data_IF_400645376408
#
_entry.id   IF_400645376408
#
_cell.length_a   1.000
_cell.length_b   1.000
_cell.length_c   1.000
_cell.angle_alpha   90.00
_cell.angle_beta   90.00
_cell.angle_gamma   90.00
#
_symmetry.space_group_name_H-M   'P 1'
#
loop_
_entity.id
_entity.type
_entity.pdbx_description
1 polymer ?
#
# COMPACT_ATOMS: atom_id res chain seq x y z
N UNK A 1 15.96 -13.86 -7.17
CA UNK A 1 16.35 -13.20 -6.70
C UNK A 1 14.85 -12.18 -6.32
N UNK A 2 14.30 -11.92 -7.44
CA UNK A 2 13.16 -10.59 -6.93
C UNK A 2 11.96 -11.96 -6.81
N UNK A 3 11.69 -12.98 -7.68
CA UNK A 3 10.50 -13.65 -7.72
C UNK A 3 11.07 -15.05 -6.03
N UNK A 4 12.25 -15.22 -5.48
CA UNK A 4 12.42 -15.12 -4.42
C UNK A 4 11.84 -14.26 -3.29
N UNK A 5 12.20 -13.26 -2.94
CA UNK A 5 11.60 -12.17 -2.63
C UNK A 5 10.14 -11.88 -2.69
N UNK A 6 9.44 -12.21 -3.52
CA UNK A 6 7.99 -12.22 -3.97
C UNK A 6 7.47 -12.79 -3.46
N UNK A 7 7.87 -14.42 -3.17
CA UNK A 7 7.51 -15.69 -2.61
C UNK A 7 7.32 -15.25 -0.98
N UNK A 8 8.05 -14.78 -0.28
CA UNK A 8 7.88 -14.51 1.13
C UNK A 8 7.50 -13.41 1.53
N UNK A 9 7.33 -11.99 0.76
CA UNK A 9 6.10 -10.90 1.23
C UNK A 9 5.12 -10.70 0.05
N UNK A 10 5.22 -11.56 -0.52
CA UNK A 10 3.42 -11.51 -1.29
C UNK A 10 2.51 -12.14 -0.44
N UNK A 11 1.29 -11.52 0.20
CA UNK A 11 0.28 -12.37 0.83
C UNK A 11 -0.07 -13.65 0.05
N UNK A 12 -0.39 -14.65 0.28
CA UNK A 12 -0.73 -15.79 -0.43
C UNK A 12 -2.27 -15.93 -0.86
N UNK A 13 -3.17 -15.23 -0.18
CA UNK A 13 -4.28 -15.22 -0.67
C UNK A 13 -4.63 -14.27 -2.38
N UNK A 14 -3.62 -13.59 -2.62
CA UNK A 14 -3.18 -13.29 -3.73
C UNK A 14 -3.48 -13.97 -4.94
N UNK A 15 -2.67 -15.53 -4.84
CA UNK A 15 -2.79 -16.71 -5.48
C UNK A 15 -4.18 -16.86 -5.68
N UNK A 16 -5.05 -16.67 -4.81
CA UNK A 16 -6.10 -17.74 -4.81
C UNK A 16 -7.51 -15.93 -5.26
N UNK A 17 -8.25 -16.63 -6.02
CA UNK A 17 -9.11 -15.69 -6.70
C UNK A 17 -10.66 -15.44 -5.35
N UNK A 18 -10.52 -16.10 -4.97
CA UNK A 18 -12.18 -16.51 -3.94
C UNK A 18 -11.41 -15.45 -2.83
N UNK A 19 -10.43 -15.46 -2.34
CA UNK A 19 -9.84 -15.16 -1.22
C UNK A 19 -9.69 -14.01 -1.22
N UNK A 20 -8.73 -13.59 -2.51
CA UNK A 20 -8.57 -12.42 -2.58
C UNK A 20 -9.89 -11.73 -2.72
N UNK A 21 -10.57 -11.65 -3.28
CA UNK A 21 -12.14 -11.06 -3.58
C UNK A 21 -12.64 -11.05 -2.17
N UNK A 22 -12.52 -11.93 -1.07
CA UNK A 22 -13.67 -11.94 -0.02
C UNK A 22 -12.77 -11.26 0.71
N UNK A 23 -11.21 -10.75 1.01
CA UNK A 23 -10.85 -10.09 1.12
C UNK A 23 -11.03 -8.43 0.82
N UNK A 24 -10.50 -8.43 -0.55
CA UNK A 24 -11.39 -7.11 -0.80
C UNK A 24 -12.64 -6.43 -0.58
N UNK A 25 -14.14 -7.30 -0.55
CA UNK A 25 -15.01 -6.74 -0.17
C UNK A 25 -15.30 -6.39 1.17
N UNK A 26 -14.29 -7.64 2.20
CA UNK A 26 -14.31 -7.39 3.64
C UNK A 26 -13.73 -6.05 3.68
N UNK A 27 -12.70 -5.63 3.11
CA UNK A 27 -11.64 -4.07 3.39
C UNK A 27 -12.61 -2.83 2.44
N UNK A 28 -14.06 -3.01 2.57
CA UNK A 28 -14.25 -2.08 1.47
C UNK A 28 -14.45 -0.36 2.11
N UNK A 29 -13.55 -0.36 3.09
CA UNK A 29 -13.42 1.11 3.47
C UNK A 29 -12.18 1.75 2.40
N UNK A 30 -12.81 3.15 1.76
CA UNK A 30 -11.97 4.11 1.09
C UNK A 30 -11.44 4.62 1.73
N UNK A 31 -11.32 5.31 2.85
CA UNK A 31 -11.05 6.26 3.73
C UNK A 31 -9.06 6.38 3.50
N UNK A 32 -8.70 5.74 3.33
CA UNK A 32 -7.41 5.71 2.99
C UNK A 32 -7.25 5.95 1.33
N UNK A 33 -7.92 5.40 0.64
CA UNK A 33 -8.01 5.87 -0.55
C UNK A 33 -8.71 7.52 -1.14
N UNK A 34 -9.90 7.89 -0.11
CA UNK A 34 -9.75 9.14 0.11
C UNK A 34 -8.80 10.26 0.54
N UNK A 35 -7.67 9.77 1.18
CA UNK A 35 -6.93 10.28 1.88
C UNK A 35 -6.08 10.85 0.91
N UNK A 36 -5.42 9.75 0.17
CA UNK A 36 -4.81 10.01 -0.42
C UNK A 36 -4.84 10.62 -2.19
N UNK A 37 -6.04 10.18 -2.48
CA UNK A 37 -6.60 11.76 -3.60
C UNK A 37 -6.84 13.02 -2.93
N UNK A 38 -7.15 13.30 -1.72
CA UNK A 38 -6.81 14.51 -1.28
C UNK A 38 -5.58 15.45 -0.87
N UNK A 39 -4.27 14.45 -1.10
CA UNK A 39 -3.12 14.43 -0.79
C UNK A 39 -2.47 14.74 -2.06
N UNK A 40 -2.90 13.91 -3.18
CA UNK A 40 -2.36 14.39 -4.84
C UNK A 40 -3.26 15.87 -5.11
N UNK A 41 -4.42 15.82 -4.88
CA UNK A 41 -5.12 17.37 -5.45
C UNK A 41 -4.44 18.65 -5.04
N UNK A 42 -3.58 18.52 -3.84
CA UNK A 42 -2.96 19.52 -2.81
C UNK A 42 -1.74 19.96 -3.87
N UNK A 43 -1.12 19.16 -4.59
CA UNK A 43 0.05 18.95 -5.54
C UNK A 43 0.07 19.85 -6.66
N UNK A 44 0.59 20.12 -7.30
CA UNK A 44 0.51 21.95 -8.27
C UNK A 44 0.98 20.60 -9.60
N UNK A 45 -0.06 20.74 -10.19
CA UNK A 45 -0.41 20.53 -11.56
C UNK A 45 -0.29 21.69 -12.65
N UNK A 46 0.78 22.35 -12.69
CA UNK A 46 0.72 23.71 -13.70
C UNK A 46 0.16 22.99 -15.21
N UNK A 47 -0.10 22.32 -15.72
CA UNK A 47 -0.33 21.66 -16.73
C UNK A 47 -1.25 21.24 -17.06
N UNK A 48 -2.21 20.60 -16.05
CA UNK A 48 -3.37 19.85 -15.92
C UNK A 48 -3.58 19.02 -16.29
N UNK A 49 -2.59 18.29 -16.67
CA UNK A 49 -2.42 17.01 -17.30
C UNK A 49 -2.68 15.54 -16.97
N UNK A 50 -2.66 16.07 -15.39
CA UNK A 50 -2.57 14.71 -14.23
C UNK A 50 -1.07 14.95 -13.49
N UNK A 51 -0.75 14.49 -12.69
CA UNK A 51 0.21 14.18 -12.15
C UNK A 51 1.22 12.78 -12.91
N UNK A 52 2.10 13.06 -12.66
CA UNK A 52 3.01 11.44 -12.91
C UNK A 52 3.16 11.01 -11.42
N UNK A 53 2.53 9.65 -11.23
CA UNK A 53 2.45 9.44 -9.83
C UNK A 53 3.27 8.30 -9.82
N UNK A 54 4.15 7.60 -9.00
CA UNK A 54 4.81 6.04 -8.34
C UNK A 54 4.05 5.40 -8.08
N UNK A 55 3.54 3.90 -8.03
CA UNK A 55 3.26 3.58 -6.76
C UNK A 55 3.94 2.01 -6.81
N UNK A 56 4.05 1.88 -5.43
CA UNK A 56 4.42 0.59 -5.20
C UNK A 56 4.03 -0.36 -4.49
N UNK A 57 3.96 -1.37 -4.44
CA UNK A 57 3.25 -2.62 -4.19
C UNK A 57 1.68 -2.44 -4.34
N UNK A 58 1.49 -2.23 -5.80
CA UNK A 58 0.07 -1.99 -6.58
C UNK A 58 -0.83 -3.07 -6.33
N UNK A 59 -0.05 -4.24 -6.22
CA UNK A 59 -1.33 -5.26 -6.01
C UNK A 59 -2.48 -5.45 -7.05
N UNK A 60 -3.18 -5.80 -6.41
CA UNK A 60 -4.64 -5.95 -7.80
C UNK A 60 -5.18 -4.62 -8.32
N UNK A 61 -4.14 -3.52 -8.13
CA UNK A 61 -4.55 -2.22 -8.30
C UNK A 61 -6.25 -1.62 -7.23
N UNK A 62 -5.99 -1.55 -6.56
CA UNK A 62 -6.75 -1.13 -5.44
C UNK A 62 -7.03 0.49 -5.56
N UNK A 63 -5.63 0.83 -5.70
CA UNK A 63 -5.34 2.44 -5.35
C UNK A 63 -5.11 2.79 -6.74
N UNK A 64 -4.10 2.17 -7.27
CA UNK A 64 -3.96 2.61 -9.02
C UNK A 64 -5.21 2.81 -9.40
N UNK A 65 -5.97 2.08 -9.69
CA UNK A 65 -7.35 2.41 -10.53
C UNK A 65 -8.19 3.56 -10.58
N UNK A 66 -8.02 3.61 -8.91
CA UNK A 66 -8.83 5.20 -8.08
C UNK A 66 -7.90 6.56 -8.96
N UNK A 67 -6.61 6.59 -8.26
CA UNK A 67 -5.68 7.22 -8.54
C UNK A 67 -5.74 7.94 -10.37
N UNK A 68 -5.33 6.62 -11.01
CA UNK A 68 -6.11 6.68 -12.74
C UNK A 68 -7.30 7.47 -13.06
N UNK A 69 -8.12 7.05 -12.39
CA UNK A 69 -9.40 7.67 -12.44
C UNK A 69 -9.63 9.15 -12.12
N UNK A 70 -8.87 9.54 -11.04
CA UNK A 70 -8.74 10.88 -10.73
C UNK A 70 -8.29 11.79 -11.84
N UNK A 71 -7.51 11.30 -12.82
CA UNK A 71 -6.84 11.80 -14.17
C UNK A 71 -5.47 11.97 -14.24
N UNK A 72 -4.42 11.38 -13.21
CA UNK A 72 -2.97 11.07 -12.93
C UNK A 72 -2.85 9.93 -13.52
N UNK A 73 -1.11 9.90 -13.81
CA UNK A 73 -0.47 8.95 -14.85
C UNK A 73 0.09 7.79 -13.50
N UNK A 74 -0.04 6.33 -13.52
CA UNK A 74 0.23 6.16 -12.54
C UNK A 74 1.32 4.37 -13.03
N UNK A 75 2.91 5.24 -12.66
CA UNK A 75 3.68 3.65 -12.81
C UNK A 75 3.35 2.74 -11.90
N UNK A 76 2.83 1.84 -11.93
CA UNK A 76 2.29 1.06 -10.50
C UNK A 76 3.47 -0.06 -10.96
N UNK A 77 3.85 -0.44 -9.51
CA UNK A 77 5.11 -0.97 -9.88
C UNK A 77 4.54 -2.61 -8.72
N UNK A 78 4.72 -3.83 -8.79
CA UNK A 78 4.66 -4.79 -7.60
C UNK A 78 6.00 -5.91 -7.63
N UNK A 79 6.38 -6.37 -6.56
CA UNK A 79 7.61 -7.43 -6.92
C UNK A 79 7.18 -8.56 -7.38
N UNK A 80 5.23 -9.07 -7.13
CA UNK A 80 4.76 -10.21 -7.84
C UNK A 80 4.47 -10.20 -9.24
N UNK A 81 5.00 -10.72 -10.02
CA UNK A 81 4.82 -10.71 -11.59
C UNK A 81 3.52 -11.20 -12.10
N UNK A 82 3.41 -12.33 -11.29
CA UNK A 82 1.94 -12.70 -11.05
C UNK A 82 0.73 -12.10 -11.10
N UNK A 83 0.75 -10.92 -9.74
CA UNK A 83 0.12 -10.08 -9.52
C UNK A 83 -0.32 -9.12 -10.05
N UNK A 84 0.65 -8.36 -11.07
CA UNK A 84 0.66 -7.50 -11.92
C UNK A 84 0.01 -8.22 -13.19
N UNK A 85 0.49 -9.35 -13.45
CA UNK A 85 -0.72 -10.03 -14.39
C UNK A 85 -1.99 -9.88 -14.06
N UNK A 86 -2.27 -10.47 -13.12
CA UNK A 86 -4.14 -10.39 -12.08
C UNK A 86 -4.41 -8.80 -12.87
N UNK A 87 -3.85 -7.80 -12.41
CA UNK A 87 -4.01 -6.61 -12.93
C UNK A 87 -4.34 -6.11 -14.09
N UNK A 88 -3.39 -6.56 -14.86
CA UNK A 88 -3.18 -6.11 -16.44
C UNK A 88 -4.38 -6.45 -17.01
N UNK A 89 -4.74 -7.95 -16.89
CA UNK A 89 -6.24 -8.46 -17.21
C UNK A 89 -7.49 -7.96 -16.74
N UNK A 90 -7.30 -7.82 -15.46
CA UNK A 90 -8.51 -6.89 -14.98
C UNK A 90 -9.01 -5.49 -15.39
N UNK A 91 -7.69 -4.44 -16.13
CA UNK A 91 -7.50 -3.42 -16.85
C UNK A 91 -7.82 -3.80 -18.07
N UNK A 92 -7.82 -5.04 -18.87
CA UNK A 92 -8.03 -4.90 -20.27
C UNK A 92 -9.71 -5.27 -20.37
N UNK A 93 -10.40 -5.57 -19.08
CA UNK A 93 -11.67 -6.05 -18.79
C UNK A 93 -12.28 -4.76 -19.06
N UNK A 94 -11.78 -3.56 -17.98
CA UNK A 94 -12.42 -2.19 -17.49
C UNK A 94 -12.30 -1.41 -18.92
N UNK A 95 -11.46 -1.51 -19.55
CA UNK A 95 -10.96 -0.80 -21.01
C UNK A 95 -12.16 -1.25 -21.74
N UNK A 96 -12.69 -2.58 -22.16
CA UNK A 96 -14.07 -2.65 -22.81
C UNK A 96 -15.08 -2.00 -22.13
N UNK A 97 -15.22 -1.46 -21.02
CA UNK A 97 -16.27 -0.92 -19.85
C UNK A 97 -16.39 0.49 -20.05
N UNK A 98 -14.94 1.14 -19.56
CA UNK A 98 -14.80 2.48 -19.33
C UNK A 98 -13.76 3.05 -19.85
N UNK A 99 -13.58 3.75 -20.84
CA UNK A 99 -12.34 4.69 -21.67
C UNK A 99 -11.76 5.69 -20.21
N UNK A 100 -10.31 5.51 -20.43
CA UNK A 100 -9.94 6.31 -19.74
C UNK A 100 -8.40 6.36 -18.87
N UNK A 101 -9.14 5.53 -17.50
CA UNK A 101 -8.40 5.42 -16.26
C UNK A 101 -7.34 4.53 -17.02
N UNK A 102 -7.77 3.08 -17.40
CA UNK A 102 -6.91 2.24 -17.69
C UNK A 102 -5.49 2.72 -18.72
N UNK A 103 -5.66 3.66 -19.11
CA UNK A 103 -4.86 3.88 -20.63
C UNK A 103 -3.75 4.74 -19.93
N UNK A 104 -3.79 5.54 -18.53
CA UNK A 104 -3.00 6.19 -17.62
C UNK A 104 -2.24 5.37 -16.88
N UNK A 105 -2.83 4.05 -17.08
CA UNK A 105 -1.40 2.97 -16.24
C UNK A 105 -0.44 2.19 -16.82
N UNK A 106 0.82 2.65 -16.49
CA UNK A 106 1.81 1.53 -16.66
C UNK A 106 2.29 0.82 -15.53
N UNK A 107 2.45 -0.65 -15.65
CA UNK A 107 2.70 -1.53 -14.82
C UNK A 107 4.59 -2.22 -15.32
N UNK A 108 5.16 -2.10 -13.99
CA UNK A 108 5.75 -2.82 -14.09
C UNK A 108 6.70 -3.98 -12.42
N UNK A 109 7.46 -4.50 -12.90
CA UNK A 109 7.86 -5.47 -11.91
C UNK A 109 8.96 -4.55 -11.08
N UNK A 110 9.19 -4.03 -9.88
CA UNK A 110 9.60 -3.69 -9.29
C UNK A 110 9.70 -3.96 -7.80
N UNK A 111 11.28 -4.33 -6.68
CA UNK A 111 11.30 -4.30 -5.29
C UNK A 111 11.22 -3.30 -4.78
N UNK A 112 10.44 -2.84 -3.50
CA UNK A 112 10.17 -1.43 -2.90
C UNK A 112 11.49 -0.88 -2.29
N UNK A 113 12.25 -2.06 -1.72
CA UNK A 113 13.14 -2.04 -1.19
C UNK A 113 14.41 -1.85 -1.82
N UNK A 114 14.43 -1.73 -3.12
CA UNK A 114 15.54 -1.32 -4.33
C UNK A 114 15.06 -2.07 -5.56
N UNK A 115 14.35 -0.60 -5.94
CA UNK A 115 14.15 -0.60 -7.35
C UNK A 115 15.02 0.94 -8.43
N UNK A 116 14.90 0.82 -9.41
CA UNK A 116 15.84 1.79 -9.86
C UNK A 116 15.08 1.93 -11.26
N UNK A 117 14.51 3.47 -11.32
CA UNK A 117 13.38 3.89 -12.56
C UNK A 117 14.24 5.04 -13.17
N UNK A 118 14.29 5.55 -14.13
CA UNK A 118 15.12 6.85 -14.64
C UNK A 118 14.17 8.00 -14.33
N UNK A 119 13.10 7.74 -14.17
CA UNK A 119 12.57 9.03 -14.06
C UNK A 119 11.96 9.80 -12.68
N UNK A 120 12.20 10.86 -12.14
CA UNK A 120 11.54 11.58 -10.96
C UNK A 120 9.90 11.69 -11.03
N UNK A 121 9.75 11.59 -10.02
CA UNK A 121 7.83 11.66 -9.56
C UNK A 121 7.47 12.62 -8.89
N UNK A 122 6.25 13.24 -8.96
CA UNK A 122 5.72 14.32 -7.81
C UNK A 122 5.30 13.94 -7.18
N UNK A 123 4.73 12.86 -7.18
CA UNK A 123 3.99 11.61 -6.18
C UNK A 123 4.38 10.64 -6.11
N UNK A 124 5.44 9.63 -4.91
CA UNK A 124 5.29 8.41 -4.95
C UNK A 124 4.35 7.92 -3.62
N UNK A 125 3.81 6.69 -4.04
CA UNK A 125 2.96 6.34 -3.05
C UNK A 125 3.20 4.48 -2.24
N UNK A 126 3.09 4.76 -1.29
CA UNK A 126 3.00 3.37 -0.74
C UNK A 126 1.70 3.15 0.11
N UNK A 127 1.08 2.73 -0.27
CA UNK A 127 -0.31 2.55 0.50
C UNK A 127 -0.50 0.85 1.51
N UNK A 128 -1.47 0.92 1.76
CA UNK A 128 -2.11 0.44 2.10
C UNK A 128 -1.56 -0.53 3.05
N UNK A 129 -1.21 0.07 3.65
CA UNK A 129 -0.13 -0.34 4.73
C UNK A 129 1.45 -1.34 4.58
N UNK A 130 1.51 -1.72 3.70
CA UNK A 130 2.73 -2.39 2.93
C UNK A 130 3.76 -2.26 3.13
N UNK A 131 4.07 -0.85 3.32
CA UNK A 131 5.17 -0.72 4.50
C UNK A 131 6.05 -1.72 5.81
N UNK A 132 4.60 -2.22 6.43
CA UNK A 132 4.52 -3.13 7.44
C UNK A 132 4.77 -4.12 7.23
N UNK A 133 5.25 -4.62 6.09
CA UNK A 133 5.65 -5.64 5.06
C UNK A 133 7.33 -5.90 5.62
N UNK A 134 8.13 -4.48 5.71
CA UNK A 134 9.38 -4.69 5.93
C UNK A 134 10.19 -4.63 7.60
N UNK A 135 10.96 -5.06 7.62
CA UNK A 135 11.61 -4.92 8.93
C UNK A 135 11.70 -3.53 9.07
N UNK A 136 12.47 -3.25 9.97
CA UNK A 136 12.95 -1.78 10.00
C UNK A 136 14.30 -1.15 9.38
N UNK A 137 14.84 -2.60 8.60
CA UNK A 137 16.26 -2.08 8.13
C UNK A 137 15.73 -1.72 6.65
N UNK A 138 14.80 -2.88 5.82
CA UNK A 138 14.39 -2.50 5.04
C UNK A 138 13.36 -1.35 4.58
N UNK A 139 12.66 -1.05 5.57
CA UNK A 139 11.74 -0.14 5.83
C UNK A 139 12.81 1.38 5.71
N UNK A 140 14.04 1.28 6.04
CA UNK A 140 14.59 2.35 5.99
C UNK A 140 15.42 2.74 4.67
N UNK A 141 15.04 1.43 3.71
CA UNK A 141 16.19 1.51 2.69
C UNK A 141 15.31 1.69 1.71
N UNK A 142 13.44 1.42 1.46
CA UNK A 142 12.59 1.49 1.43
C UNK A 142 12.12 2.92 1.15
N UNK A 143 12.55 3.47 2.41
CA UNK A 143 11.91 4.78 2.48
C UNK A 143 13.40 5.71 1.52
N UNK A 144 14.11 5.44 1.69
CA UNK A 144 16.11 5.97 0.92
C UNK A 144 15.57 5.60 -0.82
N UNK A 145 15.23 4.82 -1.06
CA UNK A 145 15.04 4.34 -2.26
C UNK A 145 14.01 5.26 -2.83
N UNK A 146 12.51 5.06 -2.28
CA UNK A 146 11.49 6.53 -2.42
C UNK A 146 12.09 7.46 -2.55
N UNK A 147 12.75 8.05 -1.90
CA UNK A 147 12.66 9.76 -1.90
C UNK A 147 14.12 9.96 -2.63
N UNK A 148 14.97 8.96 -2.87
CA UNK A 148 15.57 9.34 -4.67
C UNK A 148 15.05 9.35 -5.68
N UNK A 149 13.84 8.89 -5.95
CA UNK A 149 12.62 8.83 -7.33
C UNK A 149 11.75 10.14 -6.83
N UNK A 150 12.08 10.69 -5.83
CA UNK A 150 11.31 12.05 -5.43
C UNK A 150 12.07 13.39 -6.25
N UNK A 151 10.86 14.11 -7.65
CA UNK A 151 11.20 15.32 -7.76
C UNK A 151 11.48 16.27 -6.82
N UNK A 152 12.41 17.38 -6.89
CA UNK A 152 12.09 18.78 -5.96
C UNK A 152 10.59 19.08 -6.05
N UNK A 153 9.92 19.39 -4.24
CA UNK A 153 8.70 19.42 -3.96
C UNK A 153 7.86 18.09 -4.30
N UNK A 154 8.41 17.29 -4.56
CA UNK A 154 7.53 15.94 -4.81
C UNK A 154 6.91 15.62 -3.50
N UNK A 155 5.82 14.35 -3.11
CA UNK A 155 5.65 14.33 -1.78
C UNK A 155 5.58 12.66 -1.83
N UNK A 156 6.32 12.11 -0.82
CA UNK A 156 5.82 10.42 -0.23
C UNK A 156 4.66 10.88 0.09
N UNK A 157 3.74 9.57 0.08
CA UNK A 157 2.31 9.41 0.28
C UNK A 157 2.36 7.86 1.27
N UNK A 158 2.42 7.40 2.26
CA UNK A 158 2.13 6.29 3.15
C UNK A 158 1.53 5.95 4.24
N UNK A 159 1.17 4.75 3.99
CA UNK A 159 0.04 4.36 5.58
C UNK A 159 0.74 3.64 6.33
N UNK A 160 0.45 3.23 7.23
CA UNK A 160 0.48 1.84 8.51
C UNK A 160 -0.52 1.87 8.78
N UNK A 161 -0.81 0.29 9.08
CA UNK A 161 -2.19 0.37 10.37
C UNK A 161 -1.53 -0.34 12.05
N UNK A 162 -1.60 0.73 12.29
CA UNK A 162 -0.93 1.15 13.88
C UNK A 162 -2.01 0.18 14.85
N UNK A 163 -1.68 -0.34 15.67
CA UNK A 163 -1.92 -1.83 16.62
C UNK A 163 -1.90 -0.74 17.76
N UNK A 164 -2.81 -0.28 18.57
CA UNK A 164 -3.07 -0.40 19.94
C UNK A 164 -2.52 -1.08 20.89
N UNK A 165 -1.73 -0.39 21.79
CA UNK A 165 -1.27 -1.38 22.96
C UNK A 165 -2.19 -1.97 23.69
N UNK A 166 -3.12 -1.53 23.83
CA UNK A 166 -4.63 -2.48 24.79
C UNK A 166 -5.18 -3.22 23.71
N UNK A 167 -4.70 -3.44 22.27
CA UNK A 167 -5.39 -4.99 21.72
C UNK A 167 -4.63 -6.26 22.61
N UNK A 168 -5.59 -7.31 22.17
CA UNK A 168 -5.62 -8.25 22.62
C UNK A 168 -4.33 -9.18 21.27
N UNK A 169 -4.35 -9.73 22.46
CA UNK A 169 -2.99 -10.71 22.14
C UNK A 169 -3.74 -11.71 20.56
N UNK A 170 -4.96 -12.50 20.75
CA UNK A 170 -5.55 -12.75 19.78
C UNK A 170 -6.75 -12.13 19.67
N UNK A 171 -7.72 -12.47 18.27
CA UNK A 171 -8.56 -12.17 18.20
C UNK A 171 -9.04 -12.54 16.75
N UNK A 172 -10.41 -12.44 16.50
CA UNK A 172 -10.99 -13.28 15.41
C UNK A 172 -12.18 -12.72 14.92
N UNK A 173 -12.46 -12.16 13.63
CA UNK A 173 -13.62 -11.53 13.85
C UNK A 173 -13.98 -12.04 12.08
N UNK A 174 -15.91 -12.36 11.94
CA UNK A 174 -16.18 -13.07 10.98
C UNK A 174 -16.49 -11.44 10.12
N UNK A 175 -15.44 -11.62 8.85
CA UNK A 175 -16.31 -11.21 7.55
C UNK A 175 -17.50 -11.04 6.43
N UNK A 176 -17.70 -12.24 6.39
CA UNK A 176 -18.77 -12.83 5.85
C UNK A 176 -19.00 -14.32 6.42
N UNK A 177 -20.18 -14.61 5.97
CA UNK A 177 -20.19 -16.16 5.46
C UNK A 177 -18.85 -17.07 5.45
N UNK A 178 -18.79 -17.81 6.16
CA UNK A 178 -17.90 -18.90 5.96
C UNK A 178 -15.56 -18.08 5.81
N UNK A 179 -15.83 -17.07 6.09
CA UNK A 179 -14.60 -16.14 5.55
C UNK A 179 -14.36 -15.24 7.18
N UNK A 180 -13.09 -15.61 7.94
CA UNK A 180 -12.85 -15.34 9.18
C UNK A 180 -11.42 -14.61 9.01
N UNK A 181 -10.82 -13.64 10.05
CA UNK A 181 -9.83 -13.00 9.93
C UNK A 181 -9.36 -13.20 11.36
N UNK A 182 -8.59 -14.22 11.62
CA UNK A 182 -7.82 -13.83 13.01
C UNK A 182 -6.69 -13.39 12.81
N UNK A 183 -5.58 -12.25 14.11
CA UNK A 183 -4.55 -11.93 13.89
C UNK A 183 -4.26 -12.21 15.65
N UNK A 184 -2.97 -12.60 15.18
CA UNK A 184 -1.81 -12.74 16.33
C UNK A 184 -1.13 -11.77 16.61
N UNK A 185 -1.00 -11.12 18.34
CA UNK A 185 -0.34 -9.50 18.11
C UNK A 185 1.02 -9.90 19.26
N UNK A 186 1.97 -9.56 18.37
CA UNK A 186 2.96 -9.97 19.68
C UNK A 186 3.47 -8.65 19.84
N UNK A 187 2.99 -7.70 21.28
CA UNK A 187 3.52 -6.78 21.41
C UNK A 187 5.23 -6.25 21.41
N UNK A 188 5.79 -7.42 22.20
CA UNK A 188 7.17 -7.62 22.11
C UNK A 188 8.14 -7.63 21.40
N UNK A 189 7.56 -8.51 20.64
CA UNK A 189 8.60 -9.44 19.13
C UNK A 189 8.35 -8.23 18.27
N UNK A 190 6.86 -7.36 18.20
CA UNK A 190 6.84 -6.45 17.28
C UNK A 190 6.25 -7.07 15.88
N UNK A 191 5.19 -7.87 16.19
CA UNK A 191 4.94 -9.06 14.86
C UNK A 191 3.38 -8.91 15.05
N UNK A 192 2.19 -8.72 13.74
CA UNK A 192 1.40 -9.39 13.51
C UNK A 192 1.52 -10.25 12.57
N UNK A 193 0.63 -11.24 12.56
CA UNK A 193 0.37 -12.35 11.79
C UNK A 193 -0.96 -12.45 11.43
N UNK A 194 -1.47 -11.87 10.47
CA UNK A 194 -2.93 -12.12 10.00
C UNK A 194 -3.22 -13.54 9.26
N UNK A 195 -4.13 -14.18 9.97
CA UNK A 195 -4.69 -15.14 8.79
C UNK A 195 -6.38 -15.43 8.89
N UNK A 196 -6.32 -15.11 6.87
CA UNK A 196 -7.76 -14.81 6.34
C UNK A 196 -7.96 -16.65 6.30
N UNK A 197 -9.48 -17.11 7.24
CA UNK A 197 -9.69 -18.41 6.66
C UNK A 197 -11.00 -17.85 5.58
N UNK A 198 -10.56 -18.43 4.17
CA UNK A 198 -11.74 -18.71 3.62
C UNK A 198 -12.37 -20.06 3.32
N UNK A 199 -13.34 -20.75 3.78
CA UNK A 199 -14.10 -22.41 3.79
C UNK A 199 -13.20 -23.23 4.48
N UNK A 200 -12.05 -23.95 3.28
CA UNK A 200 -11.31 -24.82 4.00
C UNK A 200 -9.86 -24.63 3.65
N UNK A 201 -9.18 -23.48 3.25
CA UNK A 201 -8.27 -22.59 3.19
C UNK A 201 -8.15 -21.51 3.49
N UNK A 202 -6.77 -21.50 3.84
CA UNK A 202 -5.97 -20.68 5.34
C UNK A 202 -4.75 -19.65 4.93
N UNK A 203 -5.24 -18.71 4.51
CA UNK A 203 -4.36 -17.65 4.01
C UNK A 203 -3.18 -16.72 4.87
N UNK A 204 -1.88 -16.65 5.33
CA UNK A 204 -1.32 -16.21 6.45
C UNK A 204 -0.07 -14.97 5.77
N UNK A 205 -0.73 -14.35 6.40
CA UNK A 205 0.42 -13.03 6.23
C UNK A 205 0.90 -11.99 7.86
N UNK A 206 2.21 -12.15 7.23
CA UNK A 206 3.03 -11.35 8.52
C UNK A 206 3.50 -9.87 8.50
N UNK A 207 3.34 -9.25 9.50
CA UNK A 207 3.69 -7.75 9.58
C UNK A 207 4.45 -7.43 10.55
N UNK A 208 4.78 -6.17 10.25
CA UNK A 208 5.70 -5.75 11.22
C UNK A 208 5.05 -4.45 12.07
N UNK A 209 4.84 -4.41 13.43
CA UNK A 209 3.97 -3.13 14.33
C UNK A 209 5.09 -1.85 13.78
N UNK A 210 4.68 -0.88 13.21
CA UNK A 210 5.36 0.01 13.02
C UNK A 210 4.04 0.97 13.70
N UNK A 211 4.77 1.75 14.37
CA UNK A 211 3.96 2.78 14.98
C UNK A 211 4.49 4.35 14.16
N UNK A 212 3.86 5.48 14.32
CA UNK A 212 3.39 6.51 13.38
C UNK A 212 5.11 7.27 14.11
N UNK A 213 5.41 7.47 15.29
CA UNK A 213 7.06 7.67 15.64
C UNK A 213 7.99 7.25 14.94
N UNK A 214 7.85 5.34 14.19
CA UNK A 214 9.15 5.10 13.70
C UNK A 214 8.72 5.59 12.70
N UNK A 215 7.96 5.92 11.74
CA UNK A 215 7.78 5.96 10.64
C UNK A 215 8.11 7.44 10.32
N UNK A 216 7.82 8.26 11.11
CA UNK A 216 8.21 9.82 11.02
C UNK A 216 9.60 9.82 11.25
N UNK A 217 10.54 8.96 12.38
CA UNK A 217 11.93 8.92 12.42
C UNK A 217 12.28 8.46 11.23
N UNK A 218 12.19 7.38 10.37
CA UNK A 218 12.56 6.87 8.94
C UNK A 218 12.63 7.78 7.91
N UNK A 219 11.23 8.67 7.70
CA UNK A 219 11.18 9.52 7.00
C UNK A 219 12.06 10.83 7.18
N UNK A 220 12.39 11.43 8.40
CA UNK A 220 13.16 12.20 9.04
C UNK A 220 14.92 11.69 8.43
N UNK A 221 15.38 10.19 8.46
CA UNK A 221 16.70 9.51 8.32
C UNK A 221 16.90 9.72 6.93
N UNK A 222 15.69 9.88 5.93
CA UNK A 222 15.96 9.83 4.36
C UNK A 222 16.10 11.45 4.13
N UNK A 223 15.65 12.05 4.73
CA UNK A 223 15.67 13.73 4.31
C UNK A 223 14.29 14.44 4.15
N UNK A 224 13.05 13.24 4.44
CA UNK A 224 12.32 14.29 4.15
C UNK A 224 11.31 14.83 5.47
N UNK A 225 10.16 15.88 5.19
CA UNK A 225 9.78 16.12 6.07
C UNK A 225 8.34 15.91 5.99
N UNK A 226 7.99 15.71 7.53
CA UNK A 226 6.19 15.47 7.60
C UNK A 226 5.15 16.72 7.05
N UNK A 227 4.73 17.31 6.28
CA UNK A 227 4.03 17.57 6.17
C UNK A 227 2.57 17.82 6.57
N UNK A 228 2.05 16.53 6.65
CA UNK A 228 0.38 16.44 7.10
C UNK A 228 0.19 14.57 7.25
N UNK A 229 -0.35 14.58 8.60
CA UNK A 229 -0.91 13.63 8.48
C UNK A 229 -2.48 13.44 8.67
N UNK A 230 -3.04 11.89 8.89
CA UNK A 230 -4.47 11.75 8.89
C UNK A 230 -4.55 10.13 9.53
N UNK A 231 -5.45 10.07 10.40
CA UNK A 231 -5.60 8.88 11.11
C UNK A 231 -7.05 9.04 11.39
N UNK A 232 -7.58 7.54 11.38
CA UNK A 232 -8.84 7.03 11.16
C UNK A 232 -8.49 5.67 11.85
N UNK A 233 -9.72 5.46 12.61
CA UNK A 233 -10.13 4.00 13.31
C UNK A 233 -10.60 3.46 12.14
N UNK A 234 -10.34 1.88 12.13
CA UNK A 234 -10.33 0.54 11.78
C UNK A 234 -11.68 0.54 11.65
N UNK A 235 -12.75 0.30 10.41
CA UNK A 235 -14.01 0.35 11.66
C UNK A 235 -14.38 -1.03 11.37
N UNK A 236 -13.21 -1.96 11.13
CA UNK A 236 -13.37 -3.46 11.14
C UNK A 236 -12.31 -4.36 12.05
N UNK A 237 -11.12 -3.72 12.41
CA UNK A 237 -10.21 -4.10 13.43
C UNK A 237 -10.62 -3.51 14.68
N UNK A 238 -10.81 -3.81 15.85
CA UNK A 238 -10.67 -3.02 17.36
C UNK A 238 -9.20 -2.97 17.33
N UNK A 239 -9.64 -1.93 18.10
CA UNK A 239 -7.90 -1.05 18.47
C UNK A 239 -6.91 -1.21 17.36
N UNK A 240 -7.20 -0.78 16.05
CA UNK A 240 -6.41 -0.15 14.68
C UNK A 240 -6.78 1.09 14.62
N UNK A 241 -5.54 1.87 14.03
CA UNK A 241 -5.63 2.71 13.44
C UNK A 241 -5.13 3.16 12.13
N UNK A 242 -5.82 3.31 11.18
CA UNK A 242 -5.42 3.74 9.76
C UNK A 242 -4.54 4.93 9.68
N UNK A 243 -2.83 5.02 9.59
CA UNK A 243 -2.55 6.50 9.85
C UNK A 243 -2.10 6.81 8.28
N UNK A 244 -2.06 7.73 7.60
CA UNK A 244 -1.64 8.05 6.40
C UNK A 244 -0.85 9.43 6.23
N UNK A 245 0.25 9.28 6.22
CA UNK A 245 1.22 10.32 6.02
C UNK A 245 1.71 10.44 4.71
N UNK A 246 2.03 11.99 4.58
CA UNK A 246 2.48 13.09 3.47
C UNK A 246 3.87 13.21 3.87
N UNK A 247 4.66 13.06 3.30
CA UNK A 247 5.93 13.80 3.33
C UNK A 247 7.04 14.42 2.45
N UNK A 248 7.03 15.49 2.47
CA UNK A 248 7.78 16.39 1.12
C UNK A 248 9.09 16.03 1.34
N UNK A 249 10.09 16.55 -0.31
CA UNK A 249 11.19 16.68 -0.03
C UNK A 249 11.47 18.04 -0.48
N UNK A 250 12.28 19.07 0.09
CA UNK A 250 12.60 20.23 0.10
C UNK A 250 14.06 20.55 -0.70
N UNK A 251 14.50 19.26 -0.70
CA UNK A 251 16.25 19.38 -1.23
C UNK A 251 16.02 19.84 -3.22
#
# INVERSE_FOLDING_TARGET
>A
MLNERAANHTPSFYADDDAHRRWELARRDNTEITSILSFLDTLPDPALAGLRVLELACGSGRTTVPIAAAGHHVLATDISIDVLNLLADRLKERRAIQSGAADRIELRQADMVSFDIKELFKAVCLPMASISLLNPEQRRAAIRCMAAHMAIGGTLITSIDHVLPEAAETSTIQLQPDTYLTEEIDQVGRRRRTILRCRDQEHVSEHHLVTPEDLVNDLKGAGLFLATQRSTPDPVLPHHISVTLGAVNRR
#
